data_IF_128682618974
#
_entry.id   IF_128682618974
#
_cell.length_a   1.000
_cell.length_b   1.000
_cell.length_c   1.000
_cell.angle_alpha   90.00
_cell.angle_beta   90.00
_cell.angle_gamma   90.00
#
_symmetry.space_group_name_H-M   'P 1'
#
loop_
_entity.id
_entity.type
_entity.pdbx_description
1 polymer ?
#
# COMPACT_ATOMS: atom_id res chain seq x y z
N UNK A 1 25.59 -8.52 -9.48
CA UNK A 1 24.15 -8.87 -9.18
C UNK A 1 23.30 -8.30 -9.77
N UNK A 2 22.01 -9.22 -10.58
CA UNK A 2 21.55 -9.05 -11.51
C UNK A 2 20.02 -8.26 -11.13
N UNK A 3 20.19 -7.58 -11.35
CA UNK A 3 18.56 -6.59 -11.22
C UNK A 3 17.69 -7.40 -11.50
N UNK A 4 17.07 -7.96 -11.10
CA UNK A 4 15.83 -9.28 -11.74
C UNK A 4 14.68 -8.57 -11.08
N UNK A 5 14.64 -7.18 -12.09
CA UNK A 5 13.06 -6.89 -12.25
C UNK A 5 11.93 -7.71 -12.22
N UNK A 6 11.31 -7.42 -10.62
CA UNK A 6 9.93 -8.60 -11.16
C UNK A 6 8.66 -7.87 -11.15
N UNK A 7 7.85 -8.52 -12.39
CA UNK A 7 6.68 -7.94 -12.92
C UNK A 7 5.54 -8.39 -12.10
N UNK A 8 4.52 -7.71 -12.04
CA UNK A 8 2.77 -8.26 -12.41
C UNK A 8 2.15 -7.83 -13.25
N UNK A 9 1.72 -8.53 -14.48
CA UNK A 9 0.89 -8.36 -15.64
C UNK A 9 1.60 -7.20 -16.27
N UNK A 10 2.80 -7.54 -16.12
CA UNK A 10 3.34 -6.64 -17.08
C UNK A 10 4.05 -4.97 -16.16
N UNK A 11 3.82 -4.95 -14.94
CA UNK A 11 3.45 -3.57 -13.95
C UNK A 11 4.77 -3.88 -13.30
N UNK A 12 5.66 -3.29 -12.92
CA UNK A 12 6.83 -3.24 -12.26
C UNK A 12 6.51 -3.23 -10.51
N UNK A 13 7.32 -4.44 -10.01
CA UNK A 13 7.33 -4.65 -8.00
C UNK A 13 8.32 -3.70 -8.14
N UNK A 14 8.00 -2.42 -7.64
CA UNK A 14 8.74 -1.23 -7.06
C UNK A 14 8.12 -0.61 -6.49
N UNK A 15 8.37 0.34 -5.54
CA UNK A 15 7.10 1.30 -4.39
C UNK A 15 7.40 2.74 -5.63
N UNK A 16 6.49 2.77 -5.56
CA UNK A 16 6.15 4.15 -5.98
C UNK A 16 6.00 5.39 -5.00
N UNK A 17 6.99 5.58 -4.56
CA UNK A 17 7.04 6.69 -3.75
C UNK A 17 5.95 7.49 -3.02
N UNK A 18 5.77 8.84 -4.47
CA UNK A 18 4.68 9.44 -4.46
C UNK A 18 3.37 8.95 -4.29
N UNK A 19 3.35 7.85 -4.37
CA UNK A 19 1.58 7.66 -3.91
C UNK A 19 2.08 7.01 -2.82
N UNK A 20 2.80 5.83 -2.10
CA UNK A 20 2.98 5.11 -1.37
C UNK A 20 3.27 6.56 -0.08
N UNK A 21 3.69 7.42 -0.07
CA UNK A 21 3.84 8.55 0.77
C UNK A 21 2.56 9.23 1.04
N UNK A 22 1.61 9.54 0.24
CA UNK A 22 0.31 9.72 0.81
C UNK A 22 -0.04 8.53 2.21
N UNK A 23 0.54 7.49 2.09
CA UNK A 23 0.02 6.60 3.53
C UNK A 23 0.97 6.57 4.73
N UNK A 24 1.82 7.35 4.38
CA UNK A 24 3.24 7.17 5.74
C UNK A 24 2.93 8.58 5.69
N UNK A 25 2.50 8.81 7.55
CA UNK A 25 2.67 9.75 8.45
C UNK A 25 3.96 10.66 8.35
N UNK A 26 3.51 12.26 8.25
CA UNK A 26 4.97 12.81 7.90
C UNK A 26 6.11 13.25 6.88
N UNK A 27 5.16 12.46 5.73
CA UNK A 27 5.79 12.93 4.72
C UNK A 27 5.21 13.97 3.86
N UNK A 28 5.31 14.79 2.91
CA UNK A 28 4.95 15.65 2.54
C UNK A 28 3.19 15.80 2.06
N UNK A 29 3.63 14.63 0.99
CA UNK A 29 2.36 14.09 0.58
C UNK A 29 1.20 13.56 1.40
N UNK A 30 1.59 13.12 2.59
CA UNK A 30 0.50 12.65 2.85
C UNK A 30 -0.21 13.97 4.14
N UNK A 31 0.45 15.06 4.12
CA UNK A 31 0.04 16.01 5.16
C UNK A 31 -0.44 17.16 4.31
N UNK A 32 -0.06 17.22 2.44
CA UNK A 32 -1.31 17.48 1.95
C UNK A 32 -2.40 16.78 1.50
N UNK A 33 -3.15 15.47 1.89
CA UNK A 33 -3.89 14.79 1.92
C UNK A 33 -4.92 15.47 3.18
N UNK A 34 -3.65 14.94 4.00
CA UNK A 34 -4.55 15.47 5.30
C UNK A 34 -4.92 17.45 5.32
N UNK A 35 -4.66 18.24 4.57
CA UNK A 35 -4.61 19.80 4.54
C UNK A 35 -5.83 19.88 3.52
N UNK A 36 -5.95 18.69 2.77
CA UNK A 36 -7.36 19.08 1.75
C UNK A 36 -8.27 17.86 2.37
N UNK A 37 -8.65 17.62 3.56
CA UNK A 37 -9.65 17.49 4.39
C UNK A 37 -9.79 15.68 4.22
N UNK A 38 -8.54 14.56 3.55
CA UNK A 38 -8.48 13.66 3.03
C UNK A 38 -7.81 12.62 3.97
N UNK A 39 -8.39 12.20 4.85
CA UNK A 39 -7.75 10.98 5.80
C UNK A 39 -7.58 10.10 4.91
N UNK A 40 -6.47 9.18 5.36
CA UNK A 40 -5.74 7.82 4.56
C UNK A 40 -5.60 7.19 5.38
N UNK A 41 -5.68 5.86 5.21
CA UNK A 41 -4.86 4.53 6.21
C UNK A 41 -3.48 4.96 5.91
N UNK A 42 -2.82 4.34 7.19
CA UNK A 42 -1.29 4.72 7.10
C UNK A 42 -0.56 3.20 7.50
N UNK A 43 0.17 3.61 6.48
CA UNK A 43 1.47 2.59 6.61
C UNK A 43 2.45 2.67 7.48
N UNK A 44 3.12 1.66 8.34
CA UNK A 44 4.00 1.82 9.46
C UNK A 44 5.06 0.97 9.26
N UNK A 45 4.82 0.08 8.20
CA UNK A 45 5.97 -1.01 7.50
C UNK A 45 6.61 -0.64 6.36
N UNK A 46 7.94 -1.08 6.31
CA UNK A 46 8.78 -1.16 5.74
C UNK A 46 8.01 -1.50 3.91
N UNK A 47 7.65 -0.82 3.10
CA UNK A 47 6.88 -0.86 1.48
C UNK A 47 7.67 -1.80 0.62
N UNK A 48 9.25 -1.13 0.00
CA UNK A 48 9.66 -2.51 -0.27
C UNK A 48 9.65 -3.82 0.04
N UNK A 49 10.17 -3.91 1.87
CA UNK A 49 10.18 -4.99 2.15
C UNK A 49 8.81 -6.34 1.87
N UNK A 50 7.47 -5.69 2.13
CA UNK A 50 6.09 -6.05 2.15
C UNK A 50 6.03 -6.50 0.24
N UNK A 51 6.29 -5.57 -0.75
CA UNK A 51 6.53 -5.79 -2.14
C UNK A 51 7.29 -7.04 -2.03
N UNK A 52 8.37 -7.06 -1.89
CA UNK A 52 9.32 -8.20 -1.84
C UNK A 52 8.94 -9.23 -1.72
N UNK A 53 8.10 -9.85 -0.72
CA UNK A 53 7.88 -10.72 0.34
C UNK A 53 5.99 -11.06 -0.16
N UNK A 54 5.57 -10.30 -0.81
CA UNK A 54 4.08 -10.34 -0.87
C UNK A 54 3.13 -10.15 -1.82
N UNK A 55 4.26 -9.31 -2.95
CA UNK A 55 3.86 -9.17 -4.36
C UNK A 55 3.30 -10.37 -5.10
N UNK A 56 1.74 -10.94 -5.71
CA UNK A 56 1.18 -11.78 -6.23
C UNK A 56 1.09 -13.04 -5.40
N UNK A 57 1.17 -13.02 -4.66
CA UNK A 57 0.47 -13.69 -3.26
C UNK A 57 -0.86 -13.35 -2.65
N UNK A 58 -1.54 -12.43 -2.88
CA UNK A 58 -2.91 -12.40 -2.49
C UNK A 58 -4.24 -12.77 -3.47
N UNK A 59 -5.06 -12.20 -3.28
CA UNK A 59 -6.42 -12.66 -3.45
C UNK A 59 -6.65 -11.45 -4.90
N UNK A 60 -6.46 -12.00 -5.60
CA UNK A 60 -6.65 -11.05 -7.18
C UNK A 60 -8.27 -9.87 -7.08
N UNK A 61 -8.09 -8.93 -6.92
CA UNK A 61 -9.48 -8.14 -7.65
C UNK A 61 -9.55 -7.93 -8.81
N UNK A 62 -8.72 -7.45 -9.36
CA UNK A 62 -8.26 -7.02 -10.91
C UNK A 62 -7.15 -7.42 -11.48
N UNK A 63 -6.71 -6.86 -12.51
CA UNK A 63 -5.20 -7.37 -13.40
C UNK A 63 -4.02 -5.90 -12.62
N UNK A 64 -4.84 -5.64 -11.89
CA UNK A 64 -3.61 -4.14 -11.07
C UNK A 64 -3.73 -4.31 -9.97
N UNK A 65 -4.60 -4.99 -8.68
CA UNK A 65 -4.62 -4.79 -7.53
C UNK A 65 -5.11 -5.99 -7.15
N UNK A 66 -4.05 -6.47 -6.10
CA UNK A 66 -4.66 -7.83 -5.44
C UNK A 66 -4.48 -7.45 -3.65
N UNK A 67 -5.54 -8.33 -2.83
CA UNK A 67 -5.48 -8.19 -1.59
C UNK A 67 -4.48 -9.27 -1.03
N UNK A 68 -4.08 -8.70 0.17
CA UNK A 68 -3.23 -9.53 0.83
C UNK A 68 -3.38 -9.44 2.60
N UNK A 69 -3.18 -10.62 3.24
CA UNK A 69 -3.13 -10.66 4.58
C UNK A 69 -1.82 -10.75 4.57
N UNK A 70 -0.79 -9.43 5.28
CA UNK A 70 0.45 -9.62 5.55
C UNK A 70 1.10 -11.15 6.43
N UNK A 71 0.15 -11.07 7.32
CA UNK A 71 -0.19 -11.96 8.93
C UNK A 71 0.40 -11.14 9.87
N UNK A 72 1.10 -10.25 9.75
CA UNK A 72 1.33 -8.89 10.74
C UNK A 72 0.97 -7.84 10.46
N UNK A 73 0.23 -7.34 11.28
CA UNK A 73 -0.08 -5.45 11.75
C UNK A 73 1.25 -4.71 10.93
N UNK A 74 0.26 -4.66 9.28
CA UNK A 74 1.49 -3.50 8.69
C UNK A 74 0.59 -1.92 8.95
N UNK A 75 -0.09 -1.52 9.42
CA UNK A 75 -0.60 -0.15 9.61
C UNK A 75 -2.04 -0.19 10.15
N UNK A 76 -2.78 0.74 9.92
CA UNK A 76 -4.20 1.21 10.40
C UNK A 76 -4.85 1.54 9.11
N UNK A 77 -6.34 0.99 8.93
CA UNK A 77 -7.33 1.62 7.98
C UNK A 77 -8.36 2.49 8.45
N UNK A 78 -7.88 3.38 7.84
CA UNK A 78 -9.03 5.21 8.09
C UNK A 78 -10.68 4.18 7.67
N UNK A 79 -11.28 4.08 8.40
CA UNK A 79 -12.84 4.01 8.37
C UNK A 79 -13.73 5.16 8.29
N UNK A 80 -14.14 5.90 6.77
CA UNK A 80 -14.65 6.84 6.32
C UNK A 80 -16.19 6.71 6.91
N UNK A 81 -16.72 5.77 7.25
CA UNK A 81 -18.08 5.84 7.93
C UNK A 81 -18.28 5.94 9.60
N UNK A 82 -16.86 5.50 10.25
CA UNK A 82 -17.68 5.97 11.59
C UNK A 82 -15.99 7.20 11.75
N UNK A 83 -15.07 7.97 11.07
CA UNK A 83 -14.09 8.35 11.38
C UNK A 83 -12.94 7.93 12.02
N UNK A 84 -12.85 6.50 12.40
CA UNK A 84 -12.15 5.80 13.03
C UNK A 84 -10.36 5.01 12.46
N UNK A 85 -9.97 4.86 13.03
CA UNK A 85 -8.40 4.27 12.27
C UNK A 85 -8.68 2.81 13.23
N UNK A 86 -8.35 1.56 12.39
CA UNK A 86 -8.46 0.11 13.39
C UNK A 86 -7.55 -0.65 12.28
N UNK A 87 -6.41 -0.92 13.55
CA UNK A 87 -4.95 -1.78 12.97
C UNK A 87 -5.93 -3.11 12.16
N UNK A 88 -4.41 -3.25 11.29
CA UNK A 88 -4.81 -4.07 10.07
C UNK A 88 -3.64 -4.55 9.89
N UNK A 89 -3.86 -6.38 9.40
CA UNK A 89 -2.90 -6.66 8.61
C UNK A 89 -3.05 -6.87 7.12
N UNK A 90 -4.08 -6.41 6.67
CA UNK A 90 -4.72 -6.26 5.88
C UNK A 90 -4.15 -5.36 4.50
N UNK A 91 -3.77 -5.41 3.40
CA UNK A 91 -3.60 -4.02 2.38
C UNK A 91 -3.75 -4.68 1.15
N UNK A 92 -4.00 -3.20 0.25
CA UNK A 92 -4.23 -3.37 -1.11
C UNK A 92 -3.11 -3.33 -2.37
N UNK A 93 -2.66 -3.96 -2.65
CA UNK A 93 -1.51 -3.58 -3.42
C UNK A 93 -1.65 -2.93 -5.34
N UNK A 94 -1.65 -2.14 -4.84
CA UNK A 94 -2.12 -1.36 -6.36
C UNK A 94 -0.72 -1.08 -7.45
N UNK A 95 -0.96 -2.00 -8.37
CA UNK A 95 0.37 -1.62 -9.20
C UNK A 95 -0.02 -0.75 -10.40
N UNK A 96 0.93 0.35 -10.95
CA UNK A 96 0.87 1.15 -11.93
C UNK A 96 2.13 1.00 -12.24
N UNK A 97 1.98 1.84 -13.60
CA UNK A 97 3.53 2.06 -15.07
C UNK A 97 4.66 2.17 -14.14
N UNK A 98 4.46 3.06 -13.03
CA UNK A 98 5.71 3.65 -12.62
C UNK A 98 6.53 2.79 -10.99
N UNK A 99 5.42 1.99 -11.08
CA UNK A 99 5.82 1.10 -9.78
C UNK A 99 4.37 0.35 -8.75
N UNK A 100 4.31 0.06 -7.62
CA UNK A 100 3.39 -0.42 -6.90
C UNK A 100 2.87 0.53 -5.67
N UNK A 101 1.90 0.68 -4.98
CA UNK A 101 1.74 1.12 -3.47
C UNK A 101 0.71 -0.21 -2.91
N UNK A 102 1.10 0.44 -1.55
CA UNK A 102 0.45 -0.59 -0.31
C UNK A 102 -0.81 0.62 -0.08
N UNK A 103 -2.19 0.18 0.14
CA UNK A 103 -2.94 0.96 1.06
C UNK A 103 -3.20 0.07 2.43
N UNK A 104 -2.99 0.15 3.36
CA UNK A 104 -3.22 -0.53 4.05
C UNK A 104 -5.56 -0.74 4.42
N UNK A 105 -6.25 -1.45 4.64
CA UNK A 105 -7.40 -1.96 4.00
C UNK A 105 -8.28 -2.37 5.63
N UNK A 106 -9.24 -2.17 5.04
CA UNK A 106 -10.13 -2.90 6.30
C UNK A 106 -9.87 -4.50 6.73
N UNK A 107 -9.90 -4.83 7.80
CA UNK A 107 -9.91 -5.94 8.31
C UNK A 107 -10.64 -7.53 7.93
#
# INVERSE_FOLDING_TARGET
MIDGKKYINGKPIKVNQGHQDKHIVGTNNYNNELSNGKMKSILIEEPNRLLDDFAGKGTKINDYKERVDFGKVIGKYYDEKTGIYIETTKGIITYGKNGAHIIPARP
#
